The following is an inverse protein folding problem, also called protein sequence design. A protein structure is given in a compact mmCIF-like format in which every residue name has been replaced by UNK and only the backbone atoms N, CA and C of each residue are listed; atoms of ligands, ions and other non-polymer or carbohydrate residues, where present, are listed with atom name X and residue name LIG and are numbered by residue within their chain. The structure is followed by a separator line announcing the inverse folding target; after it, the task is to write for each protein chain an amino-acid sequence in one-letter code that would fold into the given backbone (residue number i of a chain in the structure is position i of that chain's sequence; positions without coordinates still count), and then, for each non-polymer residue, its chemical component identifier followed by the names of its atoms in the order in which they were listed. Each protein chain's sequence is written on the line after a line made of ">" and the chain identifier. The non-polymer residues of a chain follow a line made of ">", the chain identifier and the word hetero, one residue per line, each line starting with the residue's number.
data_IF_189207916046
#
_entry.id   IF_189207916046
#
_cell.length_a   1.000
_cell.length_b   1.000
_cell.length_c   1.000
_cell.angle_alpha   90.00
_cell.angle_beta   90.00
_cell.angle_gamma   90.00
#
_symmetry.space_group_name_H-M   'P 1'
#
loop_
_entity.id
_entity.type
_entity.pdbx_description
1 polymer ?
#
# COMPACT_ATOMS: atom_id res chain seq x y z
N UNK A 1 7.76 -11.47 4.11
CA UNK A 1 7.67 -12.55 3.30
C UNK A 1 6.17 -12.46 2.91
N UNK A 2 5.47 -13.28 2.13
CA UNK A 2 4.53 -13.66 1.78
C UNK A 2 3.24 -13.06 2.75
N UNK A 3 3.04 -13.80 4.10
CA UNK A 3 2.26 -13.77 5.27
C UNK A 3 2.22 -11.78 5.50
N UNK A 4 3.49 -11.65 5.76
CA UNK A 4 3.35 -10.38 6.64
C UNK A 4 3.01 -9.30 5.09
N UNK A 5 3.73 -9.38 3.95
CA UNK A 5 3.10 -8.42 2.66
C UNK A 5 1.07 -8.72 2.55
N UNK A 6 0.75 -9.92 2.60
CA UNK A 6 -0.82 -9.99 3.23
C UNK A 6 -1.52 -9.32 4.04
N UNK A 7 -0.60 -9.70 5.07
CA UNK A 7 -1.09 -8.71 6.54
C UNK A 7 -1.09 -7.23 6.25
N UNK A 8 -0.22 -6.70 5.45
CA UNK A 8 0.16 -5.47 6.01
C UNK A 8 -0.86 -4.35 4.17
N UNK A 9 -1.05 -5.45 3.57
CA UNK A 9 -1.99 -5.14 2.70
C UNK A 9 -3.50 -4.86 3.39
N UNK A 10 -3.92 -6.05 3.51
CA UNK A 10 -5.53 -6.10 4.40
C UNK A 10 -5.30 -4.70 5.13
N UNK A 11 -4.47 -4.79 6.26
CA UNK A 11 -4.47 -3.31 7.43
C UNK A 11 -4.60 -2.16 6.56
N UNK A 12 -3.87 -2.14 5.84
CA UNK A 12 -3.61 -1.45 4.88
C UNK A 12 -4.33 -0.59 4.22
N UNK A 13 -5.43 -1.34 4.04
CA UNK A 13 -6.89 -0.94 3.23
C UNK A 13 -8.07 -1.06 4.69
N UNK A 14 -7.89 -1.45 6.17
CA UNK A 14 -8.29 -1.13 6.91
C UNK A 14 -9.66 -2.14 6.90
N UNK A 15 -9.46 -3.56 6.04
CA UNK A 15 -11.00 -3.87 5.87
C UNK A 15 -10.18 -5.24 7.05
N UNK A 16 -11.47 -6.00 7.76
CA UNK A 16 -11.41 -7.07 7.97
C UNK A 16 -10.92 -8.71 7.30
N UNK A 17 -10.37 -9.41 8.15
CA UNK A 17 -10.73 -10.50 7.66
C UNK A 17 -12.03 -11.22 6.71
N UNK A 18 -13.10 -10.94 7.57
CA UNK A 18 -14.36 -11.29 7.00
C UNK A 18 -14.82 -11.03 5.68
N UNK A 19 -14.25 -9.23 5.62
CA UNK A 19 -14.81 -8.60 4.66
C UNK A 19 -13.51 -9.18 3.09
N UNK A 20 -12.31 -9.55 3.37
CA UNK A 20 -11.46 -9.87 2.57
C UNK A 20 -12.08 -11.40 2.12
N UNK A 21 -12.32 -12.26 2.59
CA UNK A 21 -12.70 -13.25 2.36
C UNK A 21 -13.83 -13.02 1.94
N UNK A 22 -15.04 -12.12 1.66
CA UNK A 22 -16.27 -11.65 1.20
C UNK A 22 -15.97 -11.24 -0.23
N UNK A 23 -14.67 -10.48 -0.25
CA UNK A 23 -14.65 -9.84 -1.38
C UNK A 23 -13.83 -11.32 -2.35
N UNK A 24 -13.04 -11.77 -2.26
CA UNK A 24 -12.36 -13.04 -2.64
C UNK A 24 -13.44 -14.02 -3.28
N UNK A 25 -14.73 -13.93 -2.67
CA UNK A 25 -15.76 -15.14 -2.68
C UNK A 25 -16.46 -14.28 -4.39
N UNK A 26 -16.23 -12.73 -4.10
CA UNK A 26 -16.84 -12.27 -5.17
C UNK A 26 -16.58 -12.88 -6.83
N UNK A 27 -15.51 -13.72 -6.72
CA UNK A 27 -14.54 -13.93 -8.04
C UNK A 27 -14.81 -15.50 -7.75
N UNK A 28 -15.62 -16.06 -7.02
CA UNK A 28 -15.62 -17.53 -7.26
C UNK A 28 -16.47 -18.09 -8.69
N UNK A 29 -15.91 -19.14 -8.92
CA UNK A 29 -15.90 -19.69 -10.23
C UNK A 29 -17.02 -20.91 -9.61
N UNK A 30 -18.04 -21.51 -10.41
CA UNK A 30 -18.85 -23.11 -10.37
C UNK A 30 -17.96 -23.80 -9.83
N UNK A 31 -18.28 -23.66 -8.35
CA UNK A 31 -17.77 -25.53 -8.21
C UNK A 31 -16.61 -25.17 -7.29
N UNK A 32 -16.47 -23.67 -7.12
CA UNK A 32 -15.16 -23.43 -6.32
C UNK A 32 -15.68 -23.24 -4.61
N UNK A 33 -14.95 -23.78 -3.43
CA UNK A 33 -15.17 -23.49 -2.25
C UNK A 33 -15.05 -22.17 -1.89
N UNK A 34 -16.02 -21.81 -0.92
CA UNK A 34 -15.76 -20.23 -0.85
C UNK A 34 -14.79 -20.09 0.75
N UNK A 35 -13.70 -19.11 0.07
CA UNK A 35 -12.69 -18.60 1.51
C UNK A 35 -13.34 -18.49 2.46
N UNK A 36 -12.81 -18.09 3.49
CA UNK A 36 -13.33 -18.15 5.08
C UNK A 36 -12.14 -17.00 5.65
N UNK A 37 -12.73 -16.47 6.59
CA UNK A 37 -11.71 -15.38 7.59
C UNK A 37 -10.76 -16.28 8.11
N UNK A 38 -10.70 -17.44 8.68
CA UNK A 38 -9.93 -18.27 9.67
C UNK A 38 -8.88 -18.79 8.54
N UNK A 39 -9.28 -18.87 7.19
CA UNK A 39 -8.54 -19.55 6.01
C UNK A 39 -7.56 -18.58 6.15
N UNK A 40 -7.59 -17.18 5.56
CA UNK A 40 -7.28 -15.96 5.85
C UNK A 40 -6.50 -16.12 6.64
N UNK A 41 -6.67 -15.93 7.99
CA UNK A 41 -5.56 -15.54 8.79
C UNK A 41 -4.30 -17.14 8.76
N UNK A 42 -4.81 -17.84 8.39
CA UNK A 42 -4.08 -19.14 8.86
C UNK A 42 -2.58 -18.68 7.57
N UNK A 43 -3.47 -17.51 6.30
CA UNK A 43 -2.03 -17.93 5.59
C UNK A 43 -1.42 -16.32 6.08
N UNK A 44 -1.68 -15.09 6.70
CA UNK A 44 -1.18 -14.07 7.47
C UNK A 44 -0.11 -14.49 8.88
N UNK A 45 -0.21 -15.43 9.21
CA UNK A 45 0.60 -16.46 10.18
C UNK A 45 1.32 -17.29 9.45
N UNK A 46 1.39 -17.43 7.85
CA UNK A 46 2.31 -18.83 7.70
C UNK A 46 1.99 -20.47 7.82
N UNK A 47 1.06 -20.34 8.55
CA UNK A 47 0.33 -21.57 9.18
C UNK A 47 0.04 -22.33 7.77
N UNK A 48 -0.64 -21.90 7.28
CA UNK A 48 -0.91 -23.02 5.58
C UNK A 48 -0.49 -21.31 4.55
N UNK A 49 -0.06 -22.10 3.47
CA UNK A 49 0.19 -21.69 2.50
C UNK A 49 -1.54 -21.63 1.16
N UNK A 50 -1.61 -20.45 0.66
CA UNK A 50 -3.19 -20.56 -0.61
C UNK A 50 -2.14 -20.99 -1.88
N UNK A 51 -3.60 -21.61 -2.15
CA UNK A 51 -3.21 -22.62 -3.94
C UNK A 51 -2.85 -21.03 -4.75
N UNK A 52 -2.43 -21.21 -5.54
CA UNK A 52 -2.21 -20.49 -6.99
C UNK A 52 -3.34 -19.78 -7.29
N UNK A 53 -4.18 -20.31 -7.51
CA UNK A 53 -5.78 -19.33 -7.88
C UNK A 53 -6.06 -18.40 -7.05
N UNK A 54 -6.17 -18.74 -5.12
CA UNK A 54 -6.32 -17.59 -3.97
C UNK A 54 -5.13 -16.47 -4.35
N UNK A 55 -4.14 -16.88 -4.70
CA UNK A 55 -2.88 -15.69 -4.57
C UNK A 55 -3.13 -15.03 -6.03
N UNK A 56 -3.38 -15.23 -7.35
CA UNK A 56 -4.09 -14.32 -8.08
C UNK A 56 -5.01 -13.58 -7.67
N UNK A 57 -5.81 -14.20 -7.37
CA UNK A 57 -7.04 -13.46 -6.12
C UNK A 57 -6.93 -12.31 -5.63
N UNK A 58 -5.89 -12.75 -4.97
CA UNK A 58 -5.39 -11.17 -3.58
C UNK A 58 -4.40 -10.67 -4.61
N UNK A 59 -3.77 -10.85 -5.60
CA UNK A 59 -2.55 -10.00 -6.48
C UNK A 59 -4.02 -9.23 -7.15
N UNK A 60 -5.00 -9.44 -7.61
CA UNK A 60 -5.77 -8.63 -8.52
C UNK A 60 -6.60 -8.30 -7.42
N UNK A 61 -7.46 -8.55 -6.55
CA UNK A 61 -8.15 -7.61 -5.04
C UNK A 61 -7.00 -6.62 -4.82
N UNK A 62 -5.93 -6.58 -4.69
CA UNK A 62 -5.23 -5.73 -3.97
C UNK A 62 -4.42 -4.99 -5.11
N UNK A 63 -4.75 -4.94 -5.88
CA UNK A 63 -3.99 -4.22 -7.68
C UNK A 63 -2.68 -4.24 -7.35
N UNK A 64 -2.21 -5.32 -6.62
CA UNK A 64 -0.43 -5.50 -6.90
C UNK A 64 -0.21 -7.18 -8.03
N UNK A 65 1.65 -7.04 -8.52
CA UNK A 65 1.93 -7.90 -8.76
C UNK A 65 1.90 -9.10 -8.13
N UNK A 66 1.86 -10.29 -8.85
CA UNK A 66 2.42 -11.53 -7.96
C UNK A 66 3.26 -11.85 -7.70
N UNK A 67 4.80 -11.27 -8.22
CA UNK A 67 5.61 -10.95 -7.54
C UNK A 67 6.03 -10.24 -6.07
N UNK A 68 5.30 -9.06 -5.99
CA UNK A 68 4.87 -8.09 -5.14
C UNK A 68 4.41 -9.16 -3.68
N UNK A 69 3.13 -9.87 -4.56
CA UNK A 69 2.89 -10.23 -3.24
C UNK A 69 3.60 -11.54 -2.59
N UNK A 70 4.42 -11.86 -3.34
CA UNK A 70 5.21 -13.95 -3.13
C UNK A 70 6.45 -13.76 -2.15
N UNK A 71 7.07 -12.02 -2.44
CA UNK A 71 8.61 -11.54 -1.94
C UNK A 71 9.48 -11.52 -3.12
N UNK A 72 8.90 -11.16 -4.03
CA UNK A 72 10.19 -11.48 -5.31
C UNK A 72 10.51 -10.02 -5.97
N UNK A 73 10.16 -9.08 -5.40
CA UNK A 73 10.35 -8.19 -5.93
C UNK A 73 11.79 -7.77 -5.85
N UNK A 74 12.24 -7.31 -7.11
CA UNK A 74 13.71 -6.87 -7.13
C UNK A 74 13.76 -5.58 -6.56
N UNK A 75 14.14 -5.22 -5.51
CA UNK A 75 14.96 -4.13 -4.39
C UNK A 75 14.84 -3.09 -5.48
N UNK A 76 14.43 -2.69 -5.77
CA UNK A 76 14.28 -0.83 -6.72
C UNK A 76 13.87 -0.07 -5.35
N UNK A 77 15.07 0.46 -4.86
CA UNK A 77 15.12 1.40 -3.81
C UNK A 77 14.19 2.90 -4.65
N UNK A 78 13.16 3.40 -4.07
CA UNK A 78 12.36 4.55 -3.97
C UNK A 78 12.47 5.26 -3.11
N UNK A 79 12.98 6.49 -3.39
CA UNK A 79 13.31 7.87 -2.85
C UNK A 79 11.49 8.33 -2.28
N UNK A 80 11.05 7.95 -0.91
CA UNK A 80 9.48 8.18 -0.49
C UNK A 80 9.86 10.12 -0.58
N UNK A 81 10.62 10.77 -0.61
CA UNK A 81 10.43 12.35 -0.64
C UNK A 81 10.68 12.47 -1.90
N UNK A 82 11.21 11.96 -3.17
CA UNK A 82 11.23 12.02 -4.37
C UNK A 82 9.96 12.03 -4.93
N UNK A 83 9.70 10.66 -4.53
CA UNK A 83 8.24 9.97 -4.66
C UNK A 83 7.10 10.91 -4.29
N UNK A 84 6.29 11.41 -3.14
CA UNK A 84 5.50 12.76 -3.02
C UNK A 84 5.88 13.88 -3.56
N UNK A 85 7.48 14.01 -4.03
CA UNK A 85 7.21 15.38 -4.74
C UNK A 85 7.65 15.31 -6.42
N UNK A 86 7.44 14.29 -7.05
CA UNK A 86 7.02 14.28 -7.90
C UNK A 86 5.86 14.39 -8.83
N UNK A 87 5.83 14.37 -10.10
CA UNK A 87 4.86 14.60 -10.91
C UNK A 87 3.97 13.35 -11.01
N UNK A 88 4.25 11.92 -10.65
CA UNK A 88 3.81 10.52 -10.81
C UNK A 88 2.69 10.73 -9.80
N UNK A 89 1.45 9.79 -10.44
CA UNK A 89 0.14 9.95 -9.88
C UNK A 89 0.61 8.38 -8.91
N UNK A 90 0.19 9.16 -7.71
CA UNK A 90 0.39 7.83 -6.27
C UNK A 90 -0.84 7.67 -6.14
N UNK A 91 -1.32 6.38 -6.19
CA UNK A 91 -2.35 6.07 -4.86
C UNK A 91 -1.76 5.74 -3.42
N UNK A 92 -3.07 5.52 -2.61
CA UNK A 92 -3.00 4.91 -1.73
C UNK A 92 -3.81 4.14 -1.63
N UNK A 93 -3.66 2.73 -1.73
CA UNK A 93 -5.16 1.80 -1.38
C UNK A 93 -5.92 1.79 -2.36
N UNK A 94 -5.32 2.43 -4.17
CA UNK A 94 -5.98 2.38 -4.94
C UNK A 94 -6.60 3.63 -5.07
N UNK A 95 -6.87 5.15 -4.52
CA UNK A 95 -7.45 6.23 -4.39
C UNK A 95 -6.70 7.07 -4.30
N UNK A 96 -6.21 7.71 -6.03
CA UNK A 96 -5.58 8.63 -5.90
C UNK A 96 -5.36 9.67 -4.57
N UNK A 97 -3.96 10.36 -4.57
CA UNK A 97 -3.98 10.94 -3.73
C UNK A 97 -3.37 12.73 -3.98
N UNK A 98 -4.31 13.19 -3.24
CA UNK A 98 -4.26 14.83 -3.97
C UNK A 98 -2.97 15.16 -3.32
N UNK A 99 -2.84 16.39 -3.94
CA UNK A 99 -1.30 17.04 -3.77
C UNK A 99 -0.87 17.90 -2.14
N UNK A 100 -2.62 17.94 -1.33
CA UNK A 100 -2.50 18.15 -0.53
C UNK A 100 -2.34 17.25 0.44
N UNK A 101 -2.51 15.84 0.26
CA UNK A 101 -2.31 14.55 1.24
C UNK A 101 -1.06 13.97 1.04
N UNK A 102 -0.26 14.58 -0.44
CA UNK A 102 0.66 14.03 -0.28
C UNK A 102 2.08 15.23 0.25
N UNK A 103 1.71 16.25 0.51
CA UNK A 103 2.13 17.16 1.61
C UNK A 103 2.61 16.48 2.90
N UNK A 104 1.02 16.65 3.16
CA UNK A 104 1.00 16.26 4.71
C UNK A 104 1.79 14.64 4.67
N UNK A 105 1.61 13.81 4.05
CA UNK A 105 2.03 12.49 4.14
C UNK A 105 3.35 12.81 4.65
N UNK A 106 3.99 13.78 3.46
CA UNK A 106 5.67 13.99 3.00
C UNK A 106 6.32 14.63 4.79
N UNK A 107 5.44 15.32 5.16
CA UNK A 107 5.30 16.03 6.68
C UNK A 107 5.14 15.10 7.55
N UNK A 108 4.48 13.82 7.94
CA UNK A 108 4.42 13.25 8.89
C UNK A 108 6.10 12.23 8.80
N UNK A 109 5.86 11.83 7.40
CA UNK A 109 7.12 11.10 7.20
C UNK A 109 8.46 11.56 7.66
N UNK A 110 8.88 12.75 7.51
CA UNK A 110 9.96 13.72 7.57
C UNK A 110 10.27 13.95 9.14
N UNK A 111 9.12 14.27 9.54
CA UNK A 111 8.59 14.72 11.06
C UNK A 111 9.77 13.37 11.82
N UNK A 112 8.95 11.89 11.58
CA UNK A 112 9.25 10.56 12.41
C UNK A 112 10.53 10.70 12.07
N UNK A 113 11.15 10.40 10.73
CA UNK A 113 12.54 10.18 10.27
C UNK A 113 13.63 10.95 10.74
N UNK A 114 13.12 12.71 10.63
CA UNK A 114 14.36 13.37 11.74
C UNK A 114 13.60 14.50 12.68
N UNK A 115 13.49 13.57 13.74
CA UNK A 115 13.05 14.29 14.95
C UNK A 115 13.34 15.02 15.17
N UNK A 116 14.72 15.77 15.11
CA UNK A 116 15.74 17.17 15.60
C UNK A 116 15.79 18.04 14.84
N UNK A 117 14.90 17.87 14.04
CA UNK A 117 13.91 19.39 13.08
C UNK A 117 13.39 20.09 13.99
N UNK A 118 13.62 20.54 15.18
CA UNK A 118 12.89 21.42 15.83
C UNK A 118 12.12 23.01 14.30
N UNK A 119 11.37 22.87 14.24
CA UNK A 119 10.41 24.25 13.17
C UNK A 119 10.27 24.70 14.36
N UNK A 120 11.56 25.68 14.51
CA UNK A 120 11.49 26.81 15.71
C UNK A 120 10.68 27.88 14.17
N UNK A 121 9.67 28.05 13.62
CA UNK A 121 9.02 29.52 13.11
C UNK A 121 9.94 29.55 11.90
N UNK A 122 9.12 29.79 10.99
CA UNK A 122 9.04 30.88 9.43
C UNK A 122 10.09 30.23 8.57
N UNK A 123 10.33 29.43 7.80
CA UNK A 123 10.90 30.20 6.51
C UNK A 123 10.60 28.81 5.40
N UNK A 124 8.73 29.13 4.92
CA UNK A 124 8.83 29.05 3.82
C UNK A 124 9.29 29.52 2.86
N UNK A 125 9.73 29.73 2.14
CA UNK A 125 10.31 31.00 1.51
C UNK A 125 10.13 30.45 0.26
N UNK A 126 8.59 30.71 -0.37
CA UNK A 126 7.60 30.58 -1.72
C UNK A 126 8.45 31.42 -2.38
N UNK A 127 9.68 31.26 -3.46
CA UNK A 127 10.10 31.78 -4.02
C UNK A 127 9.24 31.85 -5.51
N UNK A 128 8.36 32.84 -5.60
CA UNK A 128 7.55 33.71 -6.77
C UNK A 128 8.74 34.33 -7.19
N UNK A 129 9.20 33.75 -8.58
CA UNK A 129 9.74 34.23 -9.58
C UNK A 129 10.30 32.74 -10.55
N UNK A 130 9.01 32.86 -11.60
CA UNK A 130 9.26 33.16 -13.05
C UNK A 130 7.69 34.07 -13.20
N UNK A 131 8.15 35.29 -13.36
CA UNK A 131 7.24 36.22 -14.47
C UNK A 131 8.40 37.08 -14.61
N UNK A 132 9.34 36.83 -15.71
CA UNK A 132 10.22 38.32 -16.74
C UNK A 132 10.60 37.77 -17.60
N UNK A 133 9.91 37.79 -19.25
CA UNK A 133 10.37 37.89 -20.51
C UNK A 133 9.74 37.11 -21.49
#
# INVERSE_FOLDING_TARGET
>A
MFPDRLRELRKGRGITLENLADAMNEQLDPGQKPNTAAQIGNWERGDRSPSYLEVCKLADFFEVSLDFLVGRTMAEKTDLSLLFLSGKEIDFNGKPLTDQQRFDIFQYVNAYLNPAVDMSDGDVMINHQENLF
#
